data_IF_877463404032
#
_entry.id   IF_877463404032
#
_cell.length_a   1.000
_cell.length_b   1.000
_cell.length_c   1.000
_cell.angle_alpha   90.00
_cell.angle_beta   90.00
_cell.angle_gamma   90.00
#
_symmetry.space_group_name_H-M   'P 1'
#
loop_
_entity.id
_entity.type
_entity.pdbx_description
1 polymer ?
#
# COMPACT_ATOMS: atom_id res chain seq x y z
N UNK A 1 8.12 -10.42 -18.26
CA UNK A 1 7.20 -10.85 -16.89
C UNK A 1 7.08 -9.86 -16.06
N UNK A 2 5.16 -9.45 -15.60
CA UNK A 2 5.16 -8.23 -14.46
C UNK A 2 4.66 -9.05 -12.93
N UNK A 3 4.78 -7.98 -12.35
CA UNK A 3 4.70 -8.41 -10.95
C UNK A 3 2.99 -7.19 -10.38
N UNK A 4 2.18 -7.63 -10.05
CA UNK A 4 1.17 -6.74 -10.13
C UNK A 4 1.70 -6.34 -8.14
N UNK A 5 1.85 -5.25 -7.85
CA UNK A 5 2.55 -5.09 -6.32
C UNK A 5 1.47 -3.96 -5.58
N UNK A 6 0.63 -3.80 -6.37
CA UNK A 6 -0.56 -3.08 -5.73
C UNK A 6 -1.86 -3.46 -6.19
N UNK A 7 -2.85 -4.23 -6.04
CA UNK A 7 -4.54 -4.56 -6.70
C UNK A 7 -5.32 -4.88 -5.50
N UNK A 8 -6.36 -4.59 -5.49
CA UNK A 8 -7.57 -4.65 -4.62
C UNK A 8 -8.05 -5.93 -4.63
N UNK A 9 -8.26 -7.05 -4.77
CA UNK A 9 -8.79 -8.48 -4.92
C UNK A 9 -10.06 -8.69 -5.01
N UNK A 10 -10.37 -8.11 -3.46
CA UNK A 10 -11.43 -7.97 -2.98
C UNK A 10 -13.18 -7.14 -2.92
N UNK A 11 -11.84 -5.71 -3.96
CA UNK A 11 -13.00 -4.66 -4.72
C UNK A 11 -12.85 -4.89 -5.91
N UNK A 12 -12.15 -5.79 -6.80
CA UNK A 12 -12.18 -5.61 -8.50
C UNK A 12 -13.50 -5.85 -8.37
N UNK A 13 -14.04 -5.14 -9.64
CA UNK A 13 -15.51 -5.21 -10.61
C UNK A 13 -15.04 -6.25 -11.21
N UNK A 14 -15.88 -8.23 -10.55
CA UNK A 14 -15.93 -8.88 -10.92
C UNK A 14 -16.54 -8.95 -12.57
N UNK A 15 -17.34 -8.10 -12.88
CA UNK A 15 -18.79 -7.94 -14.09
C UNK A 15 -18.13 -8.76 -15.60
N UNK A 16 -17.08 -7.91 -15.65
CA UNK A 16 -16.44 -9.00 -16.86
C UNK A 16 -15.88 -9.98 -16.71
N UNK A 17 -16.04 -10.73 -15.94
CA UNK A 17 -15.06 -12.24 -15.64
C UNK A 17 -16.06 -13.11 -15.38
N UNK A 18 -17.56 -12.90 -15.18
CA UNK A 18 -19.23 -13.33 -14.88
C UNK A 18 -19.10 -13.60 -13.17
N UNK A 19 -18.52 -12.80 -12.10
CA UNK A 19 -18.13 -13.09 -10.85
C UNK A 19 -17.07 -14.09 -10.53
N UNK A 20 -16.87 -14.07 -11.41
CA UNK A 20 -15.28 -15.36 -11.15
C UNK A 20 -13.38 -14.57 -10.78
N UNK A 21 -13.31 -14.70 -9.81
CA UNK A 21 -12.03 -14.07 -9.87
C UNK A 21 -10.67 -15.07 -10.07
N UNK A 22 -10.78 -16.38 -10.35
CA UNK A 22 -10.02 -17.20 -10.90
C UNK A 22 -9.99 -16.55 -12.08
N UNK A 23 -11.23 -16.22 -12.98
CA UNK A 23 -11.12 -16.03 -14.41
C UNK A 23 -10.21 -14.64 -14.39
N UNK A 24 -10.73 -13.64 -13.79
CA UNK A 24 -9.52 -12.64 -13.56
C UNK A 24 -8.38 -12.64 -13.56
N UNK A 25 -8.09 -13.22 -12.49
CA UNK A 25 -5.98 -14.24 -12.36
C UNK A 25 -5.93 -14.40 -13.89
N UNK A 26 -6.68 -15.64 -13.93
CA UNK A 26 -6.04 -16.09 -15.23
C UNK A 26 -5.97 -15.33 -16.30
N UNK A 27 -6.50 -14.10 -16.68
CA UNK A 27 -6.72 -13.26 -17.91
C UNK A 27 -5.30 -12.42 -17.62
N UNK A 28 -5.38 -11.96 -16.44
CA UNK A 28 -3.92 -10.88 -16.11
C UNK A 28 -2.90 -12.20 -16.23
N UNK A 29 -3.00 -13.54 -15.89
CA UNK A 29 -1.43 -14.17 -16.48
C UNK A 29 -1.10 -14.67 -17.67
N UNK A 30 -2.73 -14.25 -18.43
CA UNK A 30 -2.17 -14.58 -19.82
C UNK A 30 -1.63 -13.58 -20.40
N UNK A 31 -1.78 -12.36 -19.63
CA UNK A 31 -1.26 -11.14 -20.36
C UNK A 31 0.12 -10.61 -19.54
N UNK A 32 0.30 -11.78 -19.01
CA UNK A 32 2.30 -12.03 -18.92
C UNK A 32 2.51 -11.24 -17.05
N UNK A 33 1.31 -11.05 -16.14
CA UNK A 33 1.20 -11.09 -14.85
C UNK A 33 1.45 -12.28 -13.99
N UNK A 34 2.42 -12.32 -13.53
CA UNK A 34 2.85 -13.41 -12.88
C UNK A 34 3.17 -13.45 -10.98
N UNK A 35 2.62 -12.72 -10.57
CA UNK A 35 2.80 -12.40 -9.32
C UNK A 35 1.86 -10.76 -8.64
N UNK A 36 0.90 -11.26 -7.68
CA UNK A 36 0.11 -10.20 -7.05
C UNK A 36 0.04 -10.17 -5.75
N UNK A 37 0.11 -8.88 -5.40
CA UNK A 37 -0.39 -8.53 -4.12
C UNK A 37 -1.01 -7.77 -3.99
N UNK A 38 -2.30 -8.05 -3.06
CA UNK A 38 -3.52 -7.75 -2.60
C UNK A 38 -3.43 -7.05 -1.64
N UNK A 39 -3.82 -5.84 -1.88
CA UNK A 39 -3.55 -4.61 -0.60
C UNK A 39 -5.12 -4.54 0.18
N UNK A 40 -4.51 -5.05 1.34
CA UNK A 40 -5.97 -4.47 2.68
C UNK A 40 -5.78 -2.92 2.83
N UNK A 41 -7.02 -2.80 3.18
CA UNK A 41 -7.56 -1.22 3.48
C UNK A 41 -8.80 -1.44 4.78
N UNK A 42 -8.95 -2.30 4.84
CA UNK A 42 -9.32 -2.35 6.40
C UNK A 42 -8.76 -3.92 7.32
N UNK A 43 -8.89 -3.40 8.60
CA UNK A 43 -7.88 -4.66 9.24
C UNK A 43 -8.18 -5.75 9.15
N UNK A 44 -9.85 -6.20 9.05
CA UNK A 44 -10.23 -7.27 8.67
C UNK A 44 -10.38 -8.15 7.17
N UNK A 45 -9.86 -7.01 6.49
CA UNK A 45 -9.85 -7.56 4.84
C UNK A 45 -8.86 -8.82 5.39
N UNK A 46 -7.89 -8.80 6.00
CA UNK A 46 -6.87 -10.08 5.80
C UNK A 46 -7.82 -11.72 5.82
N UNK A 47 -9.02 -11.65 6.61
CA UNK A 47 -9.43 -12.87 6.65
C UNK A 47 -9.82 -13.75 5.36
N UNK A 48 -10.67 -12.57 4.09
CA UNK A 48 -10.79 -13.12 3.04
C UNK A 48 -9.71 -13.33 1.98
N UNK A 49 -9.00 -12.06 2.18
CA UNK A 49 -7.44 -12.13 1.36
C UNK A 49 -6.18 -13.25 1.95
N UNK A 50 -6.23 -13.87 3.26
CA UNK A 50 -5.64 -15.47 3.27
C UNK A 50 -6.75 -16.50 2.19
N UNK A 51 -8.15 -16.37 2.30
CA UNK A 51 -8.69 -17.52 1.57
C UNK A 51 -7.85 -17.32 -0.22
N UNK A 52 -8.26 -15.86 -0.21
CA UNK A 52 -7.58 -15.88 -1.67
C UNK A 52 -6.09 -16.56 -2.06
N UNK A 53 -5.21 -15.87 -0.98
CA UNK A 53 -4.00 -16.65 -1.00
C UNK A 53 -3.85 -17.96 -1.09
N UNK A 54 -4.42 -18.50 -0.06
CA UNK A 54 -4.17 -19.75 0.04
C UNK A 54 -5.14 -20.73 -1.28
N UNK A 55 -5.58 -20.28 -1.85
CA UNK A 55 -6.08 -20.80 -3.04
C UNK A 55 -4.86 -20.66 -4.41
N UNK A 56 -4.31 -19.11 -4.42
CA UNK A 56 -3.03 -19.32 -5.64
C UNK A 56 -1.54 -18.84 -4.88
N UNK A 57 -0.79 -19.59 -5.58
CA UNK A 57 0.28 -19.84 -4.95
C UNK A 57 1.38 -18.51 -5.17
N UNK A 58 0.74 -17.92 -6.25
CA UNK A 58 1.63 -16.31 -7.18
C UNK A 58 0.54 -15.21 -6.58
N UNK A 59 -0.29 -15.03 -5.48
CA UNK A 59 -0.74 -14.17 -4.46
C UNK A 59 -0.44 -13.92 -3.10
N UNK A 60 0.00 -13.03 -2.99
CA UNK A 60 0.60 -12.73 -1.31
C UNK A 60 -0.31 -11.64 -1.13
N UNK A 61 -0.27 -11.36 0.43
CA UNK A 61 -1.07 -9.84 0.48
C UNK A 61 -0.65 -8.61 1.60
N UNK A 62 -1.22 -7.97 2.10
CA UNK A 62 -0.65 -7.08 2.99
C UNK A 62 -1.43 -7.24 4.19
N UNK A 63 -1.71 -6.70 5.12
CA UNK A 63 -2.21 -6.44 6.61
C UNK A 63 -1.93 -4.25 7.23
N UNK A 64 -3.01 -4.02 7.12
CA UNK A 64 -2.89 -2.65 7.47
C UNK A 64 -4.40 -2.14 7.21
N UNK A 65 -4.53 -0.67 7.73
CA UNK A 65 -5.48 0.06 8.07
C UNK A 65 -5.21 1.08 6.74
N UNK A 66 -5.93 1.68 6.18
CA UNK A 66 -6.31 2.59 5.34
C UNK A 66 -6.27 4.17 5.56
N UNK A 67 -5.37 5.01 5.51
CA UNK A 67 -5.63 6.45 6.38
C UNK A 67 -7.61 7.19 6.25
N UNK A 68 -8.16 6.32 5.53
CA UNK A 68 -9.70 7.11 5.38
C UNK A 68 -10.58 6.04 6.11
N UNK A 69 -9.76 5.32 6.78
CA UNK A 69 -10.79 4.50 7.52
C UNK A 69 -11.49 5.49 9.08
N UNK A 70 -11.96 4.93 9.65
CA UNK A 70 -12.69 5.54 11.10
C UNK A 70 -11.49 5.10 11.88
N UNK A 71 -11.75 6.05 12.97
CA UNK A 71 -10.85 6.16 14.19
C UNK A 71 -11.19 4.76 14.92
N UNK A 72 -11.96 4.01 14.96
CA UNK A 72 -12.36 3.09 15.41
C UNK A 72 -11.21 2.01 15.12
N UNK A 73 -11.67 2.12 13.44
CA UNK A 73 -11.10 0.73 12.78
C UNK A 73 -9.05 1.00 13.20
N UNK A 74 -9.01 2.37 12.64
CA UNK A 74 -7.62 2.60 13.48
C UNK A 74 -7.13 2.34 14.44
N UNK A 75 -8.02 2.89 15.38
CA UNK A 75 -7.31 2.19 17.02
C UNK A 75 -6.96 0.18 17.21
N UNK A 76 -7.80 -0.13 16.30
CA UNK A 76 -7.91 -1.89 16.36
C UNK A 76 -6.38 -2.31 15.63
N UNK A 77 -5.93 -1.18 15.22
CA UNK A 77 -4.45 -1.71 14.29
C UNK A 77 -3.20 -1.20 14.99
N UNK A 78 -3.12 -2.05 16.54
CA UNK A 78 -2.33 -2.17 17.38
C UNK A 78 -0.96 -2.53 16.61
N UNK A 79 0.25 -2.00 17.14
CA UNK A 79 1.53 -2.58 16.14
C UNK A 79 1.75 -4.27 16.84
N UNK A 80 1.68 -5.12 18.21
CA UNK A 80 1.38 -5.97 18.00
C UNK A 80 0.15 -6.85 17.44
N UNK A 81 -0.80 -6.40 17.24
CA UNK A 81 -1.69 -7.05 16.30
C UNK A 81 -1.76 -7.03 15.03
N UNK A 82 -0.85 -6.15 14.28
CA UNK A 82 -0.27 -6.04 13.02
C UNK A 82 0.90 -7.10 12.70
N UNK A 83 1.47 -7.13 13.75
CA UNK A 83 2.51 -8.51 14.02
C UNK A 83 2.40 -9.42 14.07
N UNK A 84 1.16 -10.04 14.70
CA UNK A 84 0.41 -11.10 15.08
C UNK A 84 -0.28 -11.64 13.53
N UNK A 85 -0.97 -10.47 12.68
CA UNK A 85 -1.51 -10.67 11.36
C UNK A 85 -0.45 -11.05 10.28
N UNK A 86 0.86 -10.40 10.92
CA UNK A 86 1.71 -10.56 9.84
C UNK A 86 2.61 -11.54 9.48
N UNK A 87 2.24 -12.37 10.33
CA UNK A 87 3.30 -13.56 10.63
C UNK A 87 2.73 -14.92 9.53
N UNK A 88 1.75 -14.78 8.91
CA UNK A 88 1.83 -16.11 7.62
C UNK A 88 3.08 -15.50 6.63
N UNK A 89 3.25 -16.72 5.56
CA UNK A 89 4.61 -16.56 4.84
C UNK A 89 3.47 -16.07 3.67
N UNK A 90 2.83 -15.53 3.52
CA UNK A 90 1.71 -15.12 2.36
C UNK A 90 1.58 -13.78 2.81
N UNK A 91 1.64 -13.11 3.87
CA UNK A 91 1.75 -11.52 3.96
C UNK A 91 3.10 -11.25 3.63
N UNK A 92 2.98 -10.67 2.49
CA UNK A 92 4.36 -9.84 1.95
C UNK A 92 4.61 -8.06 2.63
N UNK A 93 3.66 -7.65 3.15
CA UNK A 93 4.08 -6.17 3.51
C UNK A 93 2.77 -6.29 4.35
N UNK A 94 2.85 -5.16 5.40
CA UNK A 94 2.34 -4.01 6.11
C UNK A 94 1.62 -2.70 5.83
N UNK A 95 0.26 -2.82 5.65
CA UNK A 95 -0.23 -1.37 4.62
C UNK A 95 -1.79 -1.82 4.09
N UNK A 96 -2.00 -0.97 3.20
CA UNK A 96 -1.76 0.31 2.78
C UNK A 96 -2.84 0.69 4.33
N UNK A 97 -1.69 1.76 4.81
CA UNK A 97 -1.67 2.92 5.68
C UNK A 97 -0.93 4.30 5.52
N UNK A 98 -0.93 5.06 5.90
CA UNK A 98 0.01 6.61 5.62
C UNK A 98 -0.84 8.20 6.10
N UNK A 99 -1.02 8.80 5.01
CA UNK A 99 -1.94 10.07 5.71
C UNK A 99 -2.73 10.30 4.38
N UNK A 100 -4.11 10.82 4.52
CA UNK A 100 -4.81 11.18 3.25
C UNK A 100 -5.66 12.92 4.14
N UNK A 101 -5.28 13.68 3.74
CA UNK A 101 -5.78 14.98 4.10
C UNK A 101 -6.65 15.61 3.12
N UNK A 102 -6.73 14.93 1.99
CA UNK A 102 -7.76 15.13 0.41
C UNK A 102 -9.40 14.65 1.44
N UNK A 103 -9.28 13.57 1.99
CA UNK A 103 -10.75 13.01 2.31
C UNK A 103 -11.29 13.94 3.35
N UNK A 104 -10.23 13.74 4.49
CA UNK A 104 -10.78 14.53 5.87
C UNK A 104 -9.41 14.82 6.73
N UNK A 105 -9.84 15.98 7.04
CA UNK A 105 -8.49 16.77 8.18
C UNK A 105 -9.32 16.46 9.57
N UNK A 106 -10.30 15.70 9.83
CA UNK A 106 -10.52 15.37 11.12
C UNK A 106 -9.70 14.43 12.70
N UNK A 107 -9.45 13.42 11.27
CA UNK A 107 -8.73 12.61 12.47
C UNK A 107 -6.58 12.65 12.33
N UNK A 108 -6.41 13.76 11.77
CA UNK A 108 -5.09 13.86 11.46
C UNK A 108 -4.33 13.29 12.30
N UNK A 109 -4.39 13.37 13.57
CA UNK A 109 -4.07 12.98 14.92
C UNK A 109 -3.98 11.13 14.57
N UNK A 110 -4.78 10.74 14.70
CA UNK A 110 -5.22 9.39 14.44
C UNK A 110 -4.44 9.03 13.73
N UNK A 111 -4.54 9.17 11.89
CA UNK A 111 -4.14 8.70 11.15
C UNK A 111 -2.67 8.68 11.31
N UNK A 112 -1.72 10.03 12.05
CA UNK A 112 -0.31 9.56 12.06
C UNK A 112 0.07 8.28 13.20
N UNK A 113 -0.47 8.22 14.00
CA UNK A 113 -0.57 7.11 15.46
C UNK A 113 -0.44 6.19 14.43
N UNK A 114 -1.79 5.75 13.62
CA UNK A 114 -1.97 4.65 12.94
C UNK A 114 -0.63 4.36 12.42
N UNK A 115 -0.28 5.54 11.50
CA UNK A 115 0.89 5.17 10.39
C UNK A 115 2.25 5.14 11.09
N UNK A 116 2.54 5.48 12.28
CA UNK A 116 3.60 5.29 12.92
C UNK A 116 3.54 3.54 13.44
N UNK A 117 2.40 3.15 14.00
CA UNK A 117 2.58 1.99 14.55
C UNK A 117 2.78 0.73 13.29
N UNK A 118 2.08 1.01 12.04
CA UNK A 118 2.31 0.01 11.14
C UNK A 118 3.76 0.24 10.37
N UNK A 119 4.62 1.56 10.72
CA UNK A 119 5.91 1.37 10.61
C UNK A 119 6.28 0.59 11.70
N UNK A 120 6.24 0.69 12.90
CA UNK A 120 6.92 -0.36 13.93
C UNK A 120 6.79 -1.90 14.01
N UNK A 121 5.53 -2.32 13.49
CA UNK A 121 4.91 -3.53 12.96
C UNK A 121 6.51 -3.54 12.02
N UNK A 122 6.01 -3.22 10.62
CA UNK A 122 7.02 -3.40 9.31
C UNK A 122 8.53 -3.81 10.19
N UNK A 123 8.62 -2.27 10.96
CA UNK A 123 10.76 -3.10 11.62
C UNK A 123 10.43 -4.15 12.04
N UNK A 124 9.73 -4.62 13.10
CA UNK A 124 9.49 -6.12 13.69
C UNK A 124 9.55 -7.28 12.70
N UNK A 125 8.45 -7.27 12.43
CA UNK A 125 8.47 -8.61 11.02
C UNK A 125 9.64 -8.65 9.72
N UNK A 126 9.89 -6.77 9.51
CA UNK A 126 11.05 -6.85 8.46
C UNK A 126 10.46 -7.31 7.72
N UNK A 127 8.85 -6.45 7.01
CA UNK A 127 8.34 -6.86 5.65
C UNK A 127 8.17 -5.26 5.35
N UNK A 128 8.09 -4.85 4.35
CA UNK A 128 8.31 -3.61 4.06
C UNK A 128 6.28 -2.86 4.49
N UNK A 129 6.51 -1.46 4.47
CA UNK A 129 5.64 -0.98 4.41
C UNK A 129 4.99 -0.03 3.08
N UNK A 130 3.66 -0.58 2.57
CA UNK A 130 2.79 0.35 1.49
C UNK A 130 2.24 1.30 2.00
N UNK A 131 2.58 2.58 1.57
CA UNK A 131 2.35 3.87 2.30
C UNK A 131 1.46 4.78 1.33
N UNK A 132 0.18 4.74 1.54
CA UNK A 132 -0.46 6.02 0.71
C UNK A 132 -0.21 7.16 1.43
N UNK A 133 0.05 8.84 0.55
CA UNK A 133 0.27 9.85 0.80
C UNK A 133 -0.73 10.94 -0.11
N UNK A 134 -1.56 11.24 0.31
CA UNK A 134 -2.08 12.61 -0.48
C UNK A 134 -2.70 13.86 0.11
N UNK A 135 -2.36 14.49 -0.24
CA UNK A 135 -1.82 16.03 0.23
C UNK A 135 -1.11 16.30 1.81
N UNK A 136 -1.04 15.60 2.01
CA UNK A 136 0.07 15.28 3.37
C UNK A 136 1.92 14.87 3.11
N UNK A 137 2.29 15.60 2.12
CA UNK A 137 3.80 15.03 1.88
C UNK A 137 4.59 15.06 2.79
N UNK A 138 4.37 16.15 3.56
CA UNK A 138 5.46 16.83 4.55
C UNK A 138 5.19 16.16 6.00
N UNK A 139 4.43 16.03 5.96
CA UNK A 139 3.86 15.14 7.93
C UNK A 139 4.30 13.57 7.14
N UNK A 140 4.11 12.76 5.82
CA UNK A 140 4.55 11.71 5.28
C UNK A 140 5.96 11.46 5.79
N UNK A 141 6.55 12.42 5.45
CA UNK A 141 8.47 12.19 4.96
C UNK A 141 8.72 12.23 6.64
N UNK A 142 8.05 13.50 7.51
CA UNK A 142 8.47 13.71 8.43
C UNK A 142 8.50 12.19 9.36
N UNK A 143 7.15 11.47 9.77
CA UNK A 143 6.60 10.47 10.09
C UNK A 143 8.24 9.44 9.82
N UNK A 144 8.40 8.94 8.74
CA UNK A 144 9.59 8.34 8.26
C UNK A 144 10.61 8.54 8.79
N UNK A 145 10.86 9.83 8.51
CA UNK A 145 12.43 10.26 9.01
C UNK A 145 12.43 9.94 10.48
N UNK A 146 11.49 10.35 11.67
CA UNK A 146 11.40 10.09 13.09
C UNK A 146 11.38 9.01 13.47
N UNK A 147 10.88 7.98 12.91
CA UNK A 147 10.25 6.57 13.32
C UNK A 147 11.70 5.64 12.38
N UNK A 148 12.75 6.41 11.54
CA UNK A 148 13.88 5.89 11.11
C UNK A 148 13.20 4.31 9.77
N UNK A 149 12.26 4.85 9.52
CA UNK A 149 11.41 3.92 8.48
C UNK A 149 12.56 3.65 7.03
N UNK A 150 13.08 2.29 6.77
CA UNK A 150 14.24 2.55 5.66
C UNK A 150 13.62 1.28 4.46
N UNK A 151 12.47 0.72 4.99
CA UNK A 151 11.93 -0.50 4.27
C UNK A 151 10.26 -0.22 3.64
N UNK A 152 10.17 0.68 2.82
CA UNK A 152 8.95 0.95 2.28
C UNK A 152 8.68 1.17 0.92
N UNK A 153 7.05 1.54 0.59
CA UNK A 153 6.90 1.99 -0.77
C UNK A 153 5.90 3.10 -0.87
N UNK A 154 6.38 4.46 -1.50
CA UNK A 154 5.28 5.00 -1.42
C UNK A 154 4.23 4.90 -2.84
N UNK A 155 2.99 3.92 -2.34
CA UNK A 155 2.15 3.69 -3.46
C UNK A 155 1.67 5.29 -4.36
N UNK A 156 0.84 4.77 -5.62
CA UNK A 156 0.57 5.83 -6.20
C UNK A 156 1.03 7.04 -6.16
N UNK A 157 2.05 7.09 -6.41
CA UNK A 157 2.85 8.80 -6.11
C UNK A 157 1.99 9.87 -6.97
N UNK A 158 1.70 10.87 -6.33
CA UNK A 158 1.19 11.89 -7.05
C UNK A 158 1.91 13.51 -6.62
N UNK A 159 2.90 13.09 -5.69
CA UNK A 159 3.71 14.30 -4.50
C UNK A 159 5.05 14.74 -5.62
N UNK A 160 5.63 15.91 -5.59
CA UNK A 160 6.70 16.58 -6.46
C UNK A 160 8.16 15.88 -6.03
N UNK A 161 9.23 15.85 -6.96
CA UNK A 161 10.59 15.76 -6.88
C UNK A 161 10.92 15.52 -5.21
N UNK A 162 11.45 16.80 -4.93
CA UNK A 162 11.09 16.94 -3.20
C UNK A 162 10.57 15.81 -2.84
N UNK A 163 9.96 15.62 -2.41
CA UNK A 163 9.12 14.07 -1.96
C UNK A 163 9.45 13.67 -2.47
N UNK A 164 9.71 12.71 -3.38
CA UNK A 164 10.21 11.69 -3.97
C UNK A 164 11.69 11.56 -3.32
N UNK A 165 12.41 12.46 -3.76
CA UNK A 165 13.85 12.00 -3.34
C UNK A 165 14.06 12.17 -1.60
N UNK A 166 13.38 12.47 -0.93
CA UNK A 166 13.23 12.47 0.70
C UNK A 166 12.89 11.00 1.14
N UNK A 167 11.64 10.54 0.40
CA UNK A 167 11.57 9.35 0.74
C UNK A 167 12.93 7.94 -0.17
N UNK A 168 12.91 8.24 -1.41
CA UNK A 168 14.31 7.86 -1.80
C UNK A 168 15.80 7.42 -0.94
N UNK A 169 15.57 8.68 -0.13
CA UNK A 169 16.95 8.83 0.42
C UNK A 169 16.97 8.27 1.84
N UNK A 170 15.77 7.81 2.31
CA UNK A 170 14.91 7.02 3.45
C UNK A 170 15.60 5.62 2.71
N UNK A 171 15.55 5.38 1.97
CA UNK A 171 15.51 3.55 1.49
C UNK A 171 13.98 2.94 1.10
N UNK A 172 13.16 4.23 0.57
CA UNK A 172 12.03 3.30 -0.45
C UNK A 172 11.80 3.22 -1.58
N UNK A 173 10.74 3.05 -1.90
CA UNK A 173 10.39 3.03 -3.25
C UNK A 173 9.21 3.88 -3.47
N UNK A 174 9.45 4.23 -4.46
CA UNK A 174 8.28 5.35 -5.55
C UNK A 174 7.55 4.70 -6.61
N UNK A 175 6.26 3.96 -6.31
CA UNK A 175 5.59 3.44 -7.23
C UNK A 175 4.51 4.45 -8.23
N UNK A 176 4.34 4.76 -9.57
CA UNK A 176 3.44 5.36 -10.37
C UNK A 176 2.44 4.12 -10.81
N UNK A 177 1.21 4.82 -10.52
CA UNK A 177 -0.15 3.92 -11.31
C UNK A 177 -0.76 4.38 -12.27
N UNK A 178 -1.43 4.21 -13.11
CA UNK A 178 -1.94 4.72 -14.09
C UNK A 178 -2.32 6.01 -14.37
N UNK A 179 -2.01 6.53 -12.96
CA UNK A 179 -2.18 8.42 -13.03
C UNK A 179 -1.27 8.94 -13.56
N UNK A 180 -0.39 8.42 -14.18
CA UNK A 180 1.07 8.88 -14.31
C UNK A 180 0.49 9.34 -16.35
N UNK A 181 -0.26 8.26 -16.90
CA UNK A 181 -0.45 8.35 -18.57
C UNK A 181 -1.84 9.59 -18.47
N UNK A 182 -2.21 10.29 -17.34
CA UNK A 182 -3.17 10.97 -17.73
C UNK A 182 -2.65 12.48 -18.48
N UNK A 183 -3.72 12.98 -19.05
CA UNK A 183 -3.21 14.32 -20.14
C UNK A 183 -2.54 15.08 -19.31
N UNK A 184 -2.89 15.61 -18.08
CA UNK A 184 -2.83 16.56 -17.26
C UNK A 184 -1.91 16.06 -16.37
N UNK A 185 -1.10 14.96 -16.05
CA UNK A 185 0.17 14.29 -15.20
C UNK A 185 0.96 14.89 -15.72
N UNK A 186 2.05 15.68 -16.12
CA UNK A 186 3.03 15.95 -16.89
C UNK A 186 4.24 16.26 -15.56
N UNK A 187 3.67 17.09 -14.54
CA UNK A 187 4.74 17.48 -13.64
C UNK A 187 4.85 15.45 -12.85
N UNK A 188 4.30 14.95 -12.99
CA UNK A 188 4.44 13.82 -12.42
C UNK A 188 5.15 12.57 -13.59
N UNK A 189 5.06 12.89 -14.47
CA UNK A 189 5.72 12.54 -15.29
C UNK A 189 7.28 13.04 -15.39
N UNK A 190 7.51 13.75 -15.29
CA UNK A 190 8.93 14.41 -14.73
C UNK A 190 9.43 13.94 -13.74
N UNK A 191 8.66 13.70 -12.58
CA UNK A 191 9.15 12.91 -11.46
C UNK A 191 10.12 12.04 -11.60
N UNK A 192 8.73 11.00 -12.51
CA UNK A 192 8.88 9.81 -12.64
C UNK A 192 10.14 9.35 -13.69
N UNK A 193 10.59 10.04 -14.48
CA UNK A 193 11.85 10.33 -15.29
C UNK A 193 13.12 10.40 -14.37
N UNK A 194 13.20 10.84 -13.26
CA UNK A 194 14.33 11.30 -12.42
C UNK A 194 14.78 10.24 -11.06
N UNK A 195 13.27 9.37 -10.90
CA UNK A 195 13.18 8.35 -9.72
C UNK A 195 14.65 7.15 -10.59
N UNK A 196 15.20 6.99 -9.78
CA UNK A 196 16.44 5.92 -10.04
C UNK A 196 14.96 4.24 -10.25
N UNK A 197 15.60 3.35 -11.26
CA UNK A 197 15.63 2.38 -11.94
C UNK A 197 15.32 1.11 -10.81
#
# INVERSE_FOLDING_TARGET
>A
MFVDTHCHLTMLDLTPYDGDLDLALAQARAAGVHRFMSISVDIDDHIELAKIAARHDDVGYSVGVHPCEDPETMARATTDYLIELAQPEKVWAIGETGLDYFHSTDFIAEQKDCFARHIHASQAVKKPVVVHTRSAKHDTVDIIRAEKSTHGILHCFTEDWETAKAVLDCGYYVSFSGIVSFKNAQDLRDVAKQVPL
#
